data_IF_149105821582
#
_entry.id   IF_149105821582
#
_cell.length_a   1.000
_cell.length_b   1.000
_cell.length_c   1.000
_cell.angle_alpha   90.00
_cell.angle_beta   90.00
_cell.angle_gamma   90.00
#
_symmetry.space_group_name_H-M   'P 1'
#
loop_
_entity.id
_entity.type
_entity.pdbx_description
1 polymer ?
#
# COMPACT_ATOMS: atom_id res chain seq x y z
N UNK A 1 -18.43 -24.46 -1.16
CA UNK A 1 -17.35 -26.44 -1.10
C UNK A 1 -17.68 -26.44 -2.58
N UNK A 2 -16.66 -25.71 -3.25
CA UNK A 2 -15.94 -25.31 -4.78
C UNK A 2 -15.35 -26.31 -5.32
N UNK A 3 -15.44 -27.00 -6.26
CA UNK A 3 -15.17 -28.12 -7.14
C UNK A 3 -13.96 -27.59 -8.05
N UNK A 4 -12.59 -27.69 -8.54
CA UNK A 4 -11.91 -27.75 -9.15
C UNK A 4 -11.35 -28.50 -9.87
N UNK A 5 -11.99 -29.07 -10.75
CA UNK A 5 -11.15 -30.20 -12.12
C UNK A 5 -9.88 -30.20 -12.58
N UNK A 6 -9.15 -30.89 -11.98
CA UNK A 6 -7.61 -30.99 -12.76
C UNK A 6 -7.90 -32.34 -13.90
N UNK A 7 -7.61 -32.33 -14.68
CA UNK A 7 -7.70 -33.34 -15.73
C UNK A 7 -6.24 -33.54 -15.99
N UNK A 8 -5.54 -34.81 -15.15
CA UNK A 8 -4.59 -35.48 -15.40
C UNK A 8 -4.81 -36.92 -15.70
N UNK A 9 -4.70 -37.50 -16.64
CA UNK A 9 -4.95 -38.82 -17.18
C UNK A 9 -5.95 -39.76 -16.35
N UNK A 10 -7.21 -39.93 -16.79
CA UNK A 10 -7.60 -40.75 -16.36
C UNK A 10 -8.13 -41.31 -14.29
N UNK A 11 -7.83 -40.13 -13.59
CA UNK A 11 -9.03 -39.69 -12.52
C UNK A 11 -9.35 -39.05 -11.99
N UNK A 12 -10.04 -38.42 -11.99
CA UNK A 12 -10.31 -36.95 -11.36
C UNK A 12 -10.21 -36.67 -9.72
N UNK A 13 -9.16 -36.55 -9.86
CA UNK A 13 -9.38 -35.93 -8.09
C UNK A 13 -10.05 -34.34 -8.00
N UNK A 14 -10.83 -35.05 -7.66
CA UNK A 14 -11.07 -33.17 -6.96
C UNK A 14 -11.00 -32.93 -5.88
N UNK A 15 -10.01 -31.84 -5.61
CA UNK A 15 -9.30 -31.30 -4.94
C UNK A 15 -10.30 -30.28 -4.22
N UNK A 16 -10.88 -30.57 -3.14
CA UNK A 16 -11.56 -29.59 -2.47
C UNK A 16 -10.69 -28.39 -1.79
N UNK A 17 -10.40 -27.33 -2.67
CA UNK A 17 -9.95 -26.27 -1.83
C UNK A 17 -10.37 -25.76 -0.56
N UNK A 18 -9.15 -25.46 0.49
CA UNK A 18 -9.23 -25.17 2.07
C UNK A 18 -10.36 -23.73 1.59
N UNK A 19 -11.28 -23.54 2.15
CA UNK A 19 -12.14 -22.21 2.28
C UNK A 19 -10.72 -21.76 3.31
N UNK A 20 -10.41 -20.37 3.17
CA UNK A 20 -9.73 -19.96 3.92
C UNK A 20 -10.22 -18.98 5.22
N UNK A 21 -10.51 -18.53 6.56
CA UNK A 21 -11.18 -18.00 7.33
C UNK A 21 -10.38 -17.20 8.00
N UNK A 22 -10.97 -15.30 7.55
CA UNK A 22 -10.23 -14.30 7.64
C UNK A 22 -10.89 -13.59 9.23
N UNK A 23 -10.23 -12.62 9.26
CA UNK A 23 -10.55 -11.80 10.64
C UNK A 23 -10.03 -10.84 10.42
N UNK A 24 -11.00 -9.57 10.47
CA UNK A 24 -10.85 -7.91 10.55
C UNK A 24 -10.48 -7.58 11.63
N UNK A 25 -9.29 -6.87 11.89
CA UNK A 25 -9.24 -5.99 13.27
C UNK A 25 -9.26 -4.73 12.43
N UNK A 26 -10.16 -3.53 13.20
CA UNK A 26 -10.61 -2.65 12.59
C UNK A 26 -11.58 -2.47 11.37
N UNK A 27 -12.92 -2.70 12.04
CA UNK A 27 -13.62 -2.35 10.82
C UNK A 27 -14.47 -0.87 10.45
N UNK A 28 -13.24 0.22 10.04
CA UNK A 28 -13.63 1.31 10.00
C UNK A 28 -13.59 1.50 8.76
N UNK A 29 -13.60 3.09 8.02
CA UNK A 29 -13.99 3.26 6.81
C UNK A 29 -12.94 2.42 5.09
N UNK A 30 -11.83 1.94 5.99
CA UNK A 30 -11.23 1.49 4.45
C UNK A 30 -11.21 -0.14 4.67
N UNK A 31 -11.47 -1.02 5.91
CA UNK A 31 -12.39 -2.19 6.27
C UNK A 31 -13.78 -2.02 5.13
N UNK A 32 -14.60 -1.11 5.43
CA UNK A 32 -15.93 -1.36 4.89
C UNK A 32 -15.65 -0.69 3.55
N UNK A 33 -15.09 -0.12 2.92
CA UNK A 33 -15.09 0.28 1.71
C UNK A 33 -13.68 -0.43 0.86
N UNK A 34 -12.99 -0.73 1.19
CA UNK A 34 -11.80 -1.47 0.76
C UNK A 34 -11.67 -3.05 0.94
N UNK A 35 -11.14 -3.33 2.02
CA UNK A 35 -10.85 -4.69 2.33
C UNK A 35 -12.04 -5.54 1.92
N UNK A 36 -13.50 -5.70 3.21
CA UNK A 36 -14.25 -6.13 2.80
C UNK A 36 -15.11 -6.84 1.43
N UNK A 37 -15.60 -5.80 0.78
CA UNK A 37 -16.24 -5.83 -0.22
C UNK A 37 -15.17 -6.14 -1.23
N UNK A 38 -14.08 -6.25 -1.43
CA UNK A 38 -12.73 -6.92 -2.53
C UNK A 38 -12.53 -8.36 -1.72
N UNK A 39 -13.14 -8.48 -0.97
CA UNK A 39 -12.66 -10.27 -0.08
C UNK A 39 -13.78 -10.90 -0.39
N UNK A 40 -15.18 -10.38 -0.34
CA UNK A 40 -16.43 -10.71 -0.83
C UNK A 40 -16.48 -11.17 -2.00
N UNK A 41 -15.65 -10.94 -3.34
CA UNK A 41 -15.48 -11.52 -4.72
C UNK A 41 -14.77 -12.20 -4.56
N UNK A 42 -13.55 -12.87 -3.40
CA UNK A 42 -12.54 -13.73 -3.66
C UNK A 42 -13.27 -15.56 -3.29
N UNK A 43 -13.55 -16.01 -4.38
CA UNK A 43 -13.81 -17.73 -4.02
C UNK A 43 -12.99 -18.08 -3.37
N UNK A 44 -13.93 -19.09 -1.85
CA UNK A 44 -13.67 -19.90 -1.01
C UNK A 44 -12.75 -18.97 -0.15
N UNK A 45 -13.21 -18.04 -0.11
CA UNK A 45 -12.82 -16.96 1.92
C UNK A 45 -14.25 -16.90 2.29
N UNK A 46 -13.97 -16.59 3.69
CA UNK A 46 -15.18 -16.23 4.70
C UNK A 46 -14.65 -15.36 5.55
N UNK A 47 -14.94 -14.62 5.73
CA UNK A 47 -14.91 -13.70 6.97
C UNK A 47 -16.19 -13.92 8.05
N UNK A 48 -15.09 -14.37 9.18
CA UNK A 48 -15.79 -15.00 10.21
C UNK A 48 -15.76 -14.66 11.61
N UNK A 49 -15.03 -13.33 11.84
CA UNK A 49 -14.23 -12.38 12.91
C UNK A 49 -14.30 -11.31 12.55
N UNK A 50 -14.60 -10.33 13.54
CA UNK A 50 -14.53 -8.88 13.34
C UNK A 50 -14.35 -8.00 14.73
N UNK A 51 -13.58 -7.50 14.91
CA UNK A 51 -13.13 -6.81 15.54
C UNK A 51 -12.79 -5.55 15.36
N UNK A 52 -13.86 -4.33 16.31
CA UNK A 52 -13.45 -3.32 16.63
C UNK A 52 -13.62 -2.69 18.25
N UNK A 53 -13.24 -1.94 18.53
CA UNK A 53 -12.96 -1.11 19.77
C UNK A 53 -14.12 -0.60 19.99
N UNK A 54 -14.81 0.13 18.78
CA UNK A 54 -16.56 0.31 18.79
C UNK A 54 -16.84 -0.55 18.55
N UNK A 55 -17.64 -1.20 19.14
CA UNK A 55 -18.58 -2.96 19.53
C UNK A 55 -19.49 -2.58 17.62
N UNK A 56 -20.58 -1.20 18.04
CA UNK A 56 -21.15 -1.52 16.81
C UNK A 56 -20.60 -1.50 15.63
N UNK A 57 -19.24 -1.09 15.26
CA UNK A 57 -18.75 -1.06 14.24
C UNK A 57 -18.77 -2.35 13.58
N UNK A 58 -17.75 -3.26 14.51
CA UNK A 58 -17.85 -4.81 14.26
C UNK A 58 -19.06 -5.47 13.80
N UNK A 59 -19.91 -5.36 15.14
CA UNK A 59 -21.35 -6.04 14.89
C UNK A 59 -22.12 -5.46 12.91
N UNK A 60 -22.16 -4.46 12.70
CA UNK A 60 -22.29 -4.03 11.73
C UNK A 60 -21.53 -4.69 10.61
N UNK A 61 -20.30 -4.77 10.64
CA UNK A 61 -19.27 -5.28 9.69
C UNK A 61 -19.82 -6.96 9.53
N UNK A 62 -20.19 -7.75 10.79
CA UNK A 62 -20.38 -8.70 10.57
C UNK A 62 -21.92 -9.52 10.29
N UNK A 63 -22.78 -7.98 10.66
CA UNK A 63 -23.93 -8.17 9.93
C UNK A 63 -24.16 -8.12 8.01
N UNK A 64 -22.91 -7.01 7.67
CA UNK A 64 -23.06 -7.44 6.25
C UNK A 64 -21.98 -8.27 5.44
N UNK A 65 -20.86 -8.58 6.02
CA UNK A 65 -20.03 -9.18 4.81
C UNK A 65 -19.48 -10.66 6.05
N UNK A 66 -20.46 -10.92 7.44
CA UNK A 66 -19.87 -11.74 7.56
C UNK A 66 -20.75 -13.51 7.45
N UNK A 67 -20.19 -14.45 7.92
CA UNK A 67 -20.97 -15.77 8.13
C UNK A 67 -22.10 -15.42 8.75
N UNK A 68 -23.10 -16.26 8.88
CA UNK A 68 -24.00 -16.46 9.58
C UNK A 68 -23.48 -16.87 11.06
N UNK A 69 -22.55 -17.54 11.19
CA UNK A 69 -22.01 -17.89 13.01
C UNK A 69 -20.79 -17.11 13.54
N UNK A 70 -20.29 -15.72 12.23
CA UNK A 70 -19.73 -14.85 12.40
C UNK A 70 -18.97 -14.08 13.85
N UNK A 71 -18.30 -13.75 14.65
CA UNK A 71 -17.65 -13.50 15.97
C UNK A 71 -17.91 -12.12 15.59
N UNK A 72 -18.05 -11.43 16.80
CA UNK A 72 -17.61 -10.03 17.33
C UNK A 72 -16.74 -9.91 18.61
N UNK A 73 -15.75 -9.10 18.58
CA UNK A 73 -14.68 -8.80 19.44
C UNK A 73 -14.23 -7.37 19.63
N UNK A 74 -13.93 -6.65 20.63
CA UNK A 74 -13.83 -5.80 21.49
C UNK A 74 -12.16 -5.58 21.37
N UNK A 75 -11.87 -6.59 22.02
CA UNK A 75 -10.16 -7.34 21.74
C UNK A 75 -9.71 -7.82 20.77
N UNK A 76 -9.01 -7.45 20.61
CA UNK A 76 -7.82 -8.14 19.03
C UNK A 76 -7.32 -9.42 19.76
N UNK A 77 -6.93 -9.31 20.92
CA UNK A 77 -6.26 -10.83 21.29
C UNK A 77 -7.15 -11.47 21.70
N UNK A 78 -8.52 -11.63 22.19
CA UNK A 78 -9.57 -12.19 21.69
C UNK A 78 -9.56 -12.70 20.41
N UNK A 79 -9.77 -12.85 19.81
CA UNK A 79 -9.98 -12.94 18.22
C UNK A 79 -8.84 -13.59 17.59
N UNK A 80 -7.52 -13.18 18.28
CA UNK A 80 -6.46 -14.25 17.81
C UNK A 80 -6.28 -15.65 18.39
N UNK A 81 -7.14 -15.75 19.31
CA UNK A 81 -7.11 -17.16 20.34
C UNK A 81 -8.22 -18.25 19.50
N UNK A 82 -9.17 -17.64 18.27
CA UNK A 82 -9.49 -18.52 17.81
C UNK A 82 -8.97 -18.94 16.68
N UNK A 83 -8.51 -20.24 16.87
CA UNK A 83 -8.00 -21.72 16.09
C UNK A 83 -7.82 -21.28 15.07
N UNK A 84 -9.57 -21.40 14.42
CA UNK A 84 -10.08 -21.43 13.33
C UNK A 84 -9.55 -20.66 11.79
N UNK A 85 -9.30 -19.15 12.34
CA UNK A 85 -8.54 -18.09 11.38
C UNK A 85 -7.42 -18.13 11.17
N UNK A 86 -7.53 -18.47 9.36
CA UNK A 86 -6.00 -18.80 8.93
C UNK A 86 -5.59 -17.37 8.28
N UNK A 87 -6.46 -16.27 8.35
CA UNK A 87 -5.69 -14.77 7.83
C UNK A 87 -6.84 -13.72 8.68
N UNK A 88 -5.95 -12.57 9.01
CA UNK A 88 -6.09 -11.14 9.82
C UNK A 88 -6.01 -10.23 8.84
N UNK A 89 -6.45 -9.08 8.36
CA UNK A 89 -6.51 -8.38 8.01
C UNK A 89 -6.30 -7.00 9.03
N UNK A 90 -5.70 -6.17 9.16
CA UNK A 90 -5.29 -5.35 10.10
C UNK A 90 -5.71 -3.92 9.45
N UNK A 91 -6.91 -3.35 9.63
CA UNK A 91 -7.59 -2.10 9.02
C UNK A 91 -7.32 -0.62 10.27
N UNK A 92 -6.47 -1.26 11.05
CA UNK A 92 -6.51 -0.21 12.27
C UNK A 92 -5.62 1.33 12.19
N UNK A 93 -5.78 2.45 12.86
CA UNK A 93 -5.04 3.51 12.97
C UNK A 93 -3.07 2.53 12.71
N UNK A 94 -2.32 3.65 12.09
CA UNK A 94 -0.85 3.55 11.80
C UNK A 94 -0.30 2.95 13.02
N UNK A 95 -0.42 3.63 14.32
CA UNK A 95 0.05 3.45 15.43
C UNK A 95 -0.05 1.97 16.26
N UNK A 96 -0.99 1.30 15.82
CA UNK A 96 -1.21 -0.37 15.94
C UNK A 96 -0.97 -1.19 14.97
N UNK A 97 -0.41 -0.98 13.68
CA UNK A 97 0.15 -1.88 12.69
C UNK A 97 1.09 -2.38 13.08
N UNK A 98 1.80 -2.19 13.79
CA UNK A 98 2.99 -3.45 14.45
C UNK A 98 2.36 -4.03 14.68
N UNK A 99 2.07 -3.90 16.41
CA UNK A 99 2.00 -4.69 17.14
C UNK A 99 0.71 -5.73 17.23
N UNK A 100 -0.39 -5.51 16.41
CA UNK A 100 -1.36 -5.85 16.03
C UNK A 100 -0.95 -7.29 15.30
N UNK A 101 0.14 -6.61 14.24
CA UNK A 101 0.32 -7.74 13.17
C UNK A 101 1.40 -8.42 13.83
N UNK A 102 2.14 -8.07 14.32
CA UNK A 102 3.07 -9.15 15.25
C UNK A 102 2.40 -10.32 16.13
N UNK A 103 1.72 -9.52 16.97
CA UNK A 103 0.85 -10.42 17.45
C UNK A 103 -0.16 -11.59 16.90
N UNK A 104 -0.72 -11.22 15.74
CA UNK A 104 -1.03 -11.74 14.65
C UNK A 104 -0.46 -13.76 14.11
N UNK A 105 0.72 -12.74 13.64
CA UNK A 105 1.66 -13.56 13.06
C UNK A 105 2.40 -14.61 13.90
N UNK A 106 2.68 -14.27 15.41
CA UNK A 106 2.82 -15.12 16.79
C UNK A 106 1.86 -15.89 16.82
N UNK A 107 0.20 -15.69 16.76
CA UNK A 107 -1.20 -16.61 16.66
C UNK A 107 -0.79 -17.88 15.54
N UNK A 108 0.18 -17.67 14.44
CA UNK A 108 -0.25 -18.42 13.68
C UNK A 108 -0.95 -17.99 12.38
N UNK A 109 -1.36 -16.94 12.39
CA UNK A 109 -2.19 -16.44 11.59
C UNK A 109 -1.39 -15.33 10.37
N UNK A 110 -1.36 -15.11 9.11
CA UNK A 110 -1.43 -14.68 7.73
C UNK A 110 -1.97 -13.32 7.95
N UNK A 111 -0.79 -12.30 7.81
CA UNK A 111 -1.14 -11.17 7.60
C UNK A 111 -1.28 -9.94 6.23
N UNK A 112 -2.20 -9.22 6.57
CA UNK A 112 -2.62 -8.22 5.75
C UNK A 112 -2.61 -6.92 6.30
N UNK A 113 -1.82 -6.29 6.27
CA UNK A 113 -1.63 -5.03 7.05
C UNK A 113 -1.46 -3.68 6.35
N UNK A 114 -2.75 -2.78 6.66
CA UNK A 114 -3.14 -1.73 5.79
C UNK A 114 -1.69 -0.81 5.99
N UNK A 115 -1.28 0.12 4.69
CA UNK A 115 -0.70 0.95 4.72
C UNK A 115 -0.87 2.26 5.70
N UNK A 116 0.65 2.98 6.15
CA UNK A 116 1.75 2.50 6.15
C UNK A 116 1.89 1.35 6.89
N UNK A 117 3.25 0.66 7.20
CA UNK A 117 3.59 -0.86 7.38
C UNK A 117 3.78 -0.19 8.96
N UNK A 118 4.35 0.34 9.46
CA UNK A 118 4.21 1.54 10.72
C UNK A 118 4.82 2.71 10.10
N UNK A 119 4.33 3.22 11.92
CA UNK A 119 5.31 4.71 12.06
C UNK A 119 6.21 4.97 12.18
N UNK A 120 7.99 3.72 12.08
CA UNK A 120 8.99 4.02 12.46
C UNK A 120 9.76 2.41 12.05
N UNK A 121 10.89 2.74 11.70
CA UNK A 121 11.95 2.00 11.27
C UNK A 121 11.91 0.14 11.88
N UNK A 122 12.16 0.27 13.32
CA UNK A 122 12.16 -0.52 14.06
C UNK A 122 10.77 -1.22 14.16
N UNK A 123 9.70 -0.63 14.38
CA UNK A 123 8.31 -1.80 14.48
C UNK A 123 8.00 -2.17 12.98
N UNK A 124 8.40 -1.36 11.88
CA UNK A 124 8.46 -1.98 10.33
C UNK A 124 9.60 -3.39 10.52
N UNK A 125 10.65 -3.10 10.92
CA UNK A 125 11.65 -4.20 11.30
C UNK A 125 11.30 -5.43 11.88
N UNK A 126 10.74 -5.13 13.59
CA UNK A 126 10.06 -5.77 14.00
C UNK A 126 8.84 -7.04 13.32
N UNK A 127 7.92 -6.08 12.56
CA UNK A 127 6.95 -7.53 11.84
C UNK A 127 7.44 -8.19 11.21
N UNK A 128 8.87 -7.81 10.36
CA UNK A 128 9.76 -8.42 9.09
C UNK A 128 10.08 -9.62 9.99
N UNK A 129 10.72 -9.61 11.00
CA UNK A 129 11.38 -10.26 11.93
C UNK A 129 10.49 -11.38 12.42
N UNK A 130 9.14 -11.09 12.95
CA UNK A 130 7.88 -11.62 13.25
C UNK A 130 7.68 -12.58 12.17
N UNK A 131 7.66 -12.11 10.97
CA UNK A 131 6.73 -12.94 9.70
C UNK A 131 8.18 -13.82 9.19
N UNK A 132 9.62 -13.30 9.40
CA UNK A 132 10.37 -14.59 9.13
C UNK A 132 10.84 -15.77 10.39
N UNK A 133 10.31 -15.49 11.15
CA UNK A 133 10.44 -16.55 12.58
C UNK A 133 9.13 -16.89 12.37
N UNK A 134 8.16 -16.58 12.59
CA UNK A 134 6.85 -17.72 12.56
C UNK A 134 6.06 -18.43 11.07
N UNK A 135 7.31 -17.84 9.97
CA UNK A 135 6.83 -18.32 8.59
C UNK A 135 5.92 -18.27 8.44
N UNK A 136 4.93 -17.13 8.85
CA UNK A 136 3.64 -16.76 7.90
C UNK A 136 3.83 -15.32 6.99
N UNK A 137 3.09 -15.45 6.59
CA UNK A 137 3.31 -14.36 5.31
C UNK A 137 2.34 -13.33 5.54
N UNK A 138 3.60 -12.41 5.58
CA UNK A 138 2.92 -11.02 5.72
C UNK A 138 3.01 -9.82 4.17
N UNK A 139 2.05 -9.38 4.35
CA UNK A 139 2.04 -8.17 3.05
C UNK A 139 1.15 -6.36 3.62
N UNK A 140 1.65 -5.79 2.83
CA UNK A 140 0.54 -4.48 3.20
C UNK A 140 0.54 -3.76 1.58
N UNK A 141 -0.80 -2.87 2.26
CA UNK A 141 -1.81 -2.78 1.41
C UNK A 141 -1.53 -1.57 0.21
N UNK A 142 -0.53 -2.04 -0.59
CA UNK A 142 0.07 -0.93 -1.56
C UNK A 142 -0.26 -1.55 -2.54
N UNK A 143 -2.08 -0.94 -2.25
CA UNK A 143 -3.07 -1.66 -3.57
C UNK A 143 -3.05 -0.62 -5.05
N UNK A 144 -2.01 0.61 -5.00
CA UNK A 144 -1.47 0.98 -6.48
C UNK A 144 -0.87 0.61 -7.35
N UNK A 145 0.23 -1.00 -6.55
CA UNK A 145 0.87 -1.89 -8.10
C UNK A 145 -0.21 -2.33 -8.72
N UNK A 146 -1.61 -2.66 -8.48
CA UNK A 146 -2.34 -3.31 -9.20
C UNK A 146 -3.33 -2.49 -9.85
N UNK A 147 -2.58 -1.28 -10.12
CA UNK A 147 -3.98 -0.72 -11.43
C UNK A 147 -2.97 -0.85 -12.83
N UNK A 148 -3.51 -0.81 -13.79
CA UNK A 148 -3.45 -1.42 -15.12
C UNK A 148 -2.21 -0.53 -15.58
N UNK A 149 -2.02 0.84 -15.19
CA UNK A 149 -1.00 1.48 -15.94
C UNK A 149 0.29 1.22 -14.94
N UNK A 150 0.02 0.95 -13.44
CA UNK A 150 1.29 0.61 -12.85
C UNK A 150 1.96 -0.88 -13.37
N UNK A 151 0.94 -1.99 -13.17
CA UNK A 151 1.40 -3.22 -14.18
C UNK A 151 2.30 -3.21 -15.32
N UNK A 152 1.90 -2.29 -16.32
CA UNK A 152 2.29 -2.03 -17.62
C UNK A 152 3.66 -1.81 -17.29
N UNK A 153 3.62 -0.19 -16.67
CA UNK A 153 5.13 -0.02 -16.63
C UNK A 153 6.35 -0.74 -15.72
N UNK A 154 5.46 -1.60 -14.81
CA UNK A 154 6.37 -2.54 -14.19
C UNK A 154 6.92 -3.37 -15.01
N UNK A 155 6.10 -4.07 -16.05
CA UNK A 155 6.37 -5.00 -16.83
C UNK A 155 7.36 -4.77 -17.96
N UNK A 156 7.31 -3.43 -18.34
CA UNK A 156 8.11 -2.56 -19.02
C UNK A 156 9.63 -2.71 -18.55
N UNK A 157 9.48 -2.03 -17.28
CA UNK A 157 11.05 -1.74 -16.19
C UNK A 157 12.05 -3.36 -16.20
N UNK A 158 10.78 -4.57 -16.10
CA UNK A 158 11.30 -5.99 -15.75
C UNK A 158 11.95 -6.18 -17.36
N UNK A 159 11.06 -6.11 -18.18
CA UNK A 159 11.72 -6.64 -19.42
C UNK A 159 12.79 -5.80 -19.87
N UNK A 160 13.64 -4.99 -19.10
CA UNK A 160 14.57 -3.98 -19.43
C UNK A 160 14.66 -2.92 -20.62
N UNK A 161 12.95 -2.47 -20.96
CA UNK A 161 13.05 -1.28 -22.15
C UNK A 161 13.40 -0.07 -21.42
N UNK A 162 13.76 0.08 -20.09
CA UNK A 162 14.58 1.74 -19.71
C UNK A 162 15.71 1.05 -19.43
N UNK A 163 16.65 0.43 -19.53
CA UNK A 163 17.57 0.08 -19.31
C UNK A 163 18.14 0.30 -17.72
N UNK A 164 19.35 0.74 -17.50
CA UNK A 164 19.36 1.68 -15.99
C UNK A 164 18.67 2.54 -15.81
N UNK A 165 17.77 2.25 -14.99
CA UNK A 165 17.14 3.48 -14.01
C UNK A 165 17.70 4.17 -13.16
N UNK A 166 17.92 5.33 -13.64
CA UNK A 166 19.12 6.41 -12.42
C UNK A 166 18.60 7.34 -12.00
N UNK A 167 16.81 7.51 -12.12
CA UNK A 167 16.22 8.45 -11.59
C UNK A 167 14.86 8.52 -11.69
N UNK A 168 13.99 9.18 -10.55
CA UNK A 168 13.39 8.59 -9.98
C UNK A 168 12.61 9.85 -9.29
N UNK A 169 11.11 10.39 -9.76
CA UNK A 169 10.32 11.62 -9.28
C UNK A 169 9.16 10.75 -8.82
N UNK A 170 8.49 10.70 -7.03
CA UNK A 170 7.88 10.38 -6.44
C UNK A 170 6.79 11.43 -6.34
N UNK A 171 5.39 11.58 -6.68
CA UNK A 171 4.89 12.60 -6.44
C UNK A 171 3.15 12.25 -5.87
N UNK A 172 2.97 13.16 -4.74
CA UNK A 172 1.91 12.75 -3.71
C UNK A 172 1.49 14.40 -3.48
N UNK A 173 0.97 14.94 -4.62
CA UNK A 173 0.54 15.93 -3.97
C UNK A 173 -0.86 16.46 -4.02
N UNK A 174 -1.25 17.14 -3.66
CA UNK A 174 -2.84 17.44 -3.37
C UNK A 174 -2.77 19.13 -3.12
N UNK A 175 -3.53 19.55 -3.79
CA UNK A 175 -3.35 21.13 -3.52
C UNK A 175 -4.17 21.71 -2.54
N UNK A 176 -5.18 20.97 -1.96
CA UNK A 176 -5.94 21.44 -0.85
C UNK A 176 -6.80 20.33 -0.78
N UNK A 177 -6.68 19.18 -0.37
CA UNK A 177 -7.27 17.69 0.15
C UNK A 177 -6.71 18.00 1.40
N UNK A 178 -6.84 18.10 2.90
CA UNK A 178 -6.35 17.51 3.98
C UNK A 178 -7.42 16.98 4.42
N UNK A 179 -7.38 15.47 4.86
CA UNK A 179 -8.34 14.22 5.26
C UNK A 179 -8.72 15.12 6.87
N UNK A 180 -10.09 15.16 6.83
CA UNK A 180 -10.67 16.13 8.10
C UNK A 180 -11.76 15.20 9.08
N UNK A 181 -11.49 13.86 8.71
CA UNK A 181 -12.01 12.60 9.40
C UNK A 181 -11.08 11.45 9.96
N UNK A 182 -11.54 10.60 11.01
CA UNK A 182 -10.73 9.96 11.94
C UNK A 182 -9.78 10.89 12.66
N UNK A 183 -8.61 10.18 12.48
CA UNK A 183 -6.96 10.72 13.12
C UNK A 183 -5.92 11.08 12.62
N UNK A 184 -6.50 11.40 11.50
CA UNK A 184 -5.55 11.95 10.38
C UNK A 184 -4.47 12.64 10.93
N UNK A 185 -5.57 14.07 11.07
CA UNK A 185 -4.53 14.98 11.91
C UNK A 185 -3.39 14.91 12.95
N UNK A 186 -3.51 13.95 13.72
CA UNK A 186 -3.13 13.51 15.00
C UNK A 186 -1.60 12.90 14.68
N UNK A 187 -0.64 13.25 15.10
CA UNK A 187 0.59 12.55 15.32
C UNK A 187 0.86 11.52 15.97
N UNK A 188 0.38 11.06 17.05
CA UNK A 188 0.51 10.19 17.94
C UNK A 188 -0.32 9.24 17.26
N UNK A 189 -1.21 9.22 16.63
CA UNK A 189 -2.06 7.94 15.96
C UNK A 189 -1.27 7.85 14.55
N UNK A 190 -0.90 8.45 13.68
CA UNK A 190 -0.95 8.52 12.41
C UNK A 190 0.92 8.45 12.52
N UNK A 191 1.72 9.14 12.98
CA UNK A 191 3.20 9.64 12.92
C UNK A 191 3.56 10.23 11.94
N UNK A 192 2.59 11.03 11.86
CA UNK A 192 2.98 12.15 10.23
C UNK A 192 1.56 12.50 9.80
N UNK A 193 1.97 13.38 8.78
CA UNK A 193 0.52 13.66 7.89
C UNK A 193 1.28 13.21 6.13
N UNK A 194 0.77 13.70 5.26
CA UNK A 194 0.71 13.86 3.87
C UNK A 194 2.38 12.85 3.56
N UNK A 195 3.55 12.42 4.15
CA UNK A 195 4.57 11.94 3.78
C UNK A 195 4.34 10.79 4.02
N UNK A 196 3.74 10.32 4.99
CA UNK A 196 3.33 8.97 5.72
C UNK A 196 2.13 8.42 5.13
N UNK A 197 0.96 9.04 5.02
CA UNK A 197 -0.67 9.04 4.43
C UNK A 197 -0.15 8.53 3.03
N UNK A 198 -0.03 9.84 2.11
CA UNK A 198 -0.02 9.49 0.92
C UNK A 198 1.79 9.51 0.27
N UNK A 199 2.37 10.37 0.85
CA UNK A 199 4.26 9.96 0.13
C UNK A 199 4.87 8.46 0.06
N UNK A 200 4.01 7.89 1.16
CA UNK A 200 4.22 6.04 1.25
C UNK A 200 3.90 5.49 -0.14
N UNK A 201 2.66 6.15 -0.77
CA UNK A 201 2.42 5.40 -2.33
C UNK A 201 3.35 5.69 -3.32
N UNK A 202 3.46 6.91 -3.53
CA UNK A 202 4.39 7.46 -4.45
C UNK A 202 5.53 6.72 -4.34
N UNK A 203 6.35 6.41 -3.23
CA UNK A 203 7.66 6.18 -2.91
C UNK A 203 7.24 4.70 -3.11
N UNK A 204 6.53 4.23 -2.73
CA UNK A 204 6.32 2.48 -3.05
C UNK A 204 6.56 2.31 -4.25
N UNK A 205 5.80 3.02 -5.26
CA UNK A 205 5.77 2.45 -7.04
C UNK A 205 7.19 3.01 -7.77
N UNK A 206 7.80 3.79 -6.93
CA UNK A 206 8.80 4.47 -7.36
C UNK A 206 9.74 3.51 -7.42
N UNK A 207 10.25 3.06 -6.32
CA UNK A 207 10.89 1.95 -5.66
C UNK A 207 10.54 0.64 -6.70
N UNK A 208 9.76 0.14 -6.42
CA UNK A 208 8.78 -0.97 -7.30
C UNK A 208 9.58 -1.06 -8.54
N UNK A 209 9.31 0.15 -9.06
CA UNK A 209 9.16 0.38 -10.51
C UNK A 209 10.76 -0.08 -10.88
N UNK A 210 11.15 1.09 -10.22
CA UNK A 210 12.88 0.84 -9.87
C UNK A 210 13.41 -0.42 -9.51
N UNK A 211 13.06 -1.08 -8.98
CA UNK A 211 13.44 -2.61 -8.41
C UNK A 211 14.35 -1.93 -7.68
N UNK A 212 14.90 -1.10 -6.98
CA UNK A 212 15.69 -0.81 -5.89
C UNK A 212 15.43 -0.18 -4.37
N UNK A 213 15.65 -1.01 -3.71
CA UNK A 213 15.33 -1.37 -2.47
C UNK A 213 16.61 -0.85 -1.20
N UNK A 214 17.59 -0.38 -1.80
CA UNK A 214 18.55 -0.51 -1.27
C UNK A 214 19.06 1.70 -0.91
N UNK A 215 18.63 2.16 -0.34
CA UNK A 215 18.76 3.78 0.14
C UNK A 215 20.34 3.59 0.88
N UNK A 216 21.02 4.81 0.07
CA UNK A 216 22.55 5.03 1.15
C UNK A 216 22.52 6.23 1.54
N UNK A 217 20.91 7.26 1.32
CA UNK A 217 21.39 8.59 2.12
C UNK A 217 20.31 9.17 1.95
N UNK A 218 19.43 9.83 2.69
CA UNK A 218 18.37 10.61 2.25
C UNK A 218 18.72 12.28 3.32
N UNK A 219 17.88 13.57 2.30
CA UNK A 219 17.70 14.55 2.84
C UNK A 219 16.45 15.47 2.60
N UNK A 220 15.67 15.82 3.60
CA UNK A 220 14.31 16.14 3.65
C UNK A 220 13.96 17.34 4.41
N UNK A 221 12.73 18.06 4.09
CA UNK A 221 12.58 18.80 5.16
C UNK A 221 10.58 18.82 5.11
N UNK A 222 9.86 18.95 6.14
CA UNK A 222 8.68 18.92 6.49
C UNK A 222 8.33 20.47 7.00
N UNK A 223 7.11 21.01 6.45
CA UNK A 223 6.37 22.03 6.77
C UNK A 223 4.97 21.84 7.38
N UNK A 224 4.68 22.76 7.86
CA UNK A 224 3.35 23.14 8.51
C UNK A 224 2.77 24.37 8.44
N UNK A 225 2.63 24.86 7.46
CA UNK A 225 2.70 26.20 6.70
C UNK A 225 0.96 26.74 6.66
N UNK A 226 0.33 25.79 6.04
CA UNK A 226 -1.18 25.81 5.95
C UNK A 226 -1.68 25.55 6.84
N UNK A 227 -1.55 24.73 7.72
CA UNK A 227 -2.63 24.20 9.42
C UNK A 227 -3.38 25.44 9.98
N UNK A 228 -2.88 26.58 9.95
CA UNK A 228 -3.22 27.69 10.81
C UNK A 228 -3.69 28.44 10.03
N UNK A 229 -4.18 28.46 8.80
CA UNK A 229 -4.86 29.19 7.66
C UNK A 229 -6.32 29.82 8.28
N UNK A 230 -7.03 30.67 8.31
CA UNK A 230 -8.24 30.87 8.45
C UNK A 230 -9.34 30.21 7.00
N UNK A 231 -8.54 31.15 5.56
CA UNK A 231 -9.11 30.59 4.40
C UNK A 231 -8.87 29.37 3.97
N UNK A 232 -9.71 28.26 4.42
CA UNK A 232 -8.38 26.73 3.92
C UNK A 232 -8.81 26.47 2.41
N UNK A 233 -10.68 26.51 2.29
CA UNK A 233 -10.81 26.07 0.52
C UNK A 233 -10.32 24.86 0.62
N UNK A 234 -10.73 23.93 1.67
CA UNK A 234 -10.70 22.52 1.48
C UNK A 234 -11.76 21.39 1.08
N UNK A 235 -11.12 20.69 -0.11
CA UNK A 235 -12.46 19.55 -0.88
C UNK A 235 -13.05 18.83 0.48
N UNK A 236 -12.60 18.62 1.54
CA UNK A 236 -13.32 17.72 2.61
C UNK A 236 -14.07 18.75 3.75
N UNK A 237 -14.24 19.66 3.63
CA UNK A 237 -14.53 20.54 4.40
C UNK A 237 -13.43 21.17 5.38
N UNK A 238 -13.44 22.07 6.10
CA UNK A 238 -12.41 22.78 7.35
C UNK A 238 -11.86 21.67 7.95
N UNK A 239 -10.57 22.00 8.25
CA UNK A 239 -10.37 21.45 9.66
C UNK A 239 -9.90 22.22 10.73
N UNK A 240 -9.83 21.58 12.55
CA UNK A 240 -9.47 22.62 13.34
C UNK A 240 -7.86 22.73 13.55
N UNK A 241 -7.14 24.04 12.81
CA UNK A 241 -5.72 24.14 13.48
C UNK A 241 -5.52 23.75 14.95
N UNK A 242 -6.23 23.75 15.71
CA UNK A 242 -5.80 22.93 17.05
C UNK A 242 -5.64 21.56 17.22
N UNK A 243 -6.09 20.99 16.13
CA UNK A 243 -6.11 19.59 16.14
C UNK A 243 -5.43 19.10 14.92
N UNK A 244 -4.80 20.02 14.53
CA UNK A 244 -3.42 19.42 13.04
C UNK A 244 -2.02 19.56 13.52
N UNK A 245 -1.70 18.24 13.92
CA UNK A 245 -0.26 18.60 14.94
C UNK A 245 0.55 17.86 13.78
N UNK A 246 0.27 17.05 12.57
CA UNK A 246 1.06 16.39 11.58
C UNK A 246 1.93 17.73 11.08
N UNK A 247 2.44 17.64 9.67
CA UNK A 247 3.23 18.73 8.74
C UNK A 247 2.01 18.41 7.72
N UNK A 248 1.74 19.44 6.77
CA UNK A 248 0.98 19.78 5.40
C UNK A 248 1.67 19.51 4.10
N UNK A 249 2.92 19.55 4.37
CA UNK A 249 3.79 18.86 2.80
C UNK A 249 5.53 18.48 3.60
N UNK A 250 6.23 17.69 3.01
CA UNK A 250 7.30 17.49 2.89
C UNK A 250 7.89 17.18 1.31
N UNK A 251 9.12 17.08 1.08
CA UNK A 251 9.79 17.00 0.46
C UNK A 251 11.70 16.15 0.31
N UNK A 252 11.64 15.10 -0.02
CA UNK A 252 12.86 14.68 -0.03
C UNK A 252 14.05 14.32 -1.46
N UNK A 253 15.29 14.13 -0.87
CA UNK A 253 16.07 13.78 -1.87
C UNK A 253 16.29 12.18 -1.76
N UNK A 254 16.22 11.67 -1.78
CA UNK A 254 17.22 10.27 -1.86
C UNK A 254 18.12 9.60 -2.77
N UNK A 255 19.13 9.23 -2.26
CA UNK A 255 20.29 9.14 -2.74
C UNK A 255 20.29 7.37 -2.62
N UNK A 256 20.69 6.45 -3.75
CA UNK A 256 20.15 4.72 -4.02
C UNK A 256 21.78 4.26 -3.36
N UNK A 257 22.26 3.13 -3.30
CA UNK A 257 23.34 2.62 -3.12
C UNK A 257 24.27 2.70 -4.94
N UNK A 258 22.90 2.42 -5.60
CA UNK A 258 23.97 2.29 -7.28
C UNK A 258 23.98 3.84 -7.79
N UNK A 259 23.99 4.69 -7.03
CA UNK A 259 24.10 6.11 -7.66
C UNK A 259 22.41 6.43 -8.17
N UNK A 260 21.52 5.79 -8.31
CA UNK A 260 20.42 6.26 -8.36
C UNK A 260 20.08 7.28 -7.61
N UNK A 261 18.65 8.41 -7.92
CA UNK A 261 18.41 9.31 -7.22
C UNK A 261 16.69 9.19 -7.18
N UNK A 262 16.28 9.41 -6.18
CA UNK A 262 14.70 9.49 -6.38
C UNK A 262 14.18 11.08 -5.31
N UNK A 263 13.45 11.83 -6.32
CA UNK A 263 12.85 13.03 -5.68
C UNK A 263 11.75 12.58 -4.60
N UNK A 264 11.05 13.19 -3.61
CA UNK A 264 9.74 12.75 -3.35
C UNK A 264 9.53 14.08 -2.51
N UNK A 265 7.97 14.00 -3.66
CA UNK A 265 7.25 15.53 -2.97
C UNK A 265 5.84 14.84 -2.84
N UNK A 266 5.16 15.35 -1.27
CA UNK A 266 4.03 14.87 -0.51
C UNK A 266 3.60 16.19 -0.45
N UNK A 267 2.19 16.42 -0.27
CA UNK A 267 1.44 17.60 0.11
C UNK A 267 0.02 17.09 0.57
N UNK A 268 -0.46 17.45 1.50
CA UNK A 268 -2.36 17.90 1.22
C UNK A 268 -2.58 19.13 1.14
N UNK A 269 -1.81 20.07 1.36
CA UNK A 269 -2.15 21.40 1.36
C UNK A 269 -1.06 22.17 0.78
N UNK A 270 -0.88 22.59 -1.02
CA UNK A 270 0.31 23.20 -1.29
C UNK A 270 -0.16 24.37 -2.24
N UNK A 271 0.56 25.28 -2.33
CA UNK A 271 -0.05 26.70 -3.27
C UNK A 271 0.42 26.28 -5.09
N UNK A 272 0.01 25.33 -5.46
CA UNK A 272 0.23 24.81 -6.86
C UNK A 272 -0.55 24.87 -7.45
N UNK A 273 -0.72 24.95 -9.17
CA UNK A 273 -1.61 25.03 -10.37
C UNK A 273 -1.55 23.20 -10.20
N UNK A 274 -0.72 22.75 -11.37
CA UNK A 274 -0.60 20.81 -11.04
C UNK A 274 -0.70 20.46 -9.60
N UNK A 275 -0.98 19.40 -9.75
CA UNK A 275 -0.80 18.59 -8.58
C UNK A 275 -1.13 17.06 -9.10
N UNK A 276 -0.56 16.05 -8.49
CA UNK A 276 -0.40 14.83 -8.72
C UNK A 276 -0.59 13.94 -7.59
N UNK A 277 -1.58 13.04 -7.88
CA UNK A 277 -1.67 11.68 -6.72
C UNK A 277 -1.37 10.74 -7.23
N UNK A 278 -0.37 10.00 -6.03
CA UNK A 278 0.02 8.67 -6.39
C UNK A 278 0.51 8.52 -7.90
N UNK A 279 1.46 9.30 -7.92
CA UNK A 279 2.33 9.40 -9.45
C UNK A 279 3.65 9.36 -9.46
N UNK A 280 4.24 9.08 -10.43
CA UNK A 280 5.65 8.84 -10.53
C UNK A 280 6.41 8.78 -11.94
N UNK A 281 7.19 9.49 -12.37
CA UNK A 281 8.24 9.64 -13.17
C UNK A 281 9.51 9.00 -12.84
N UNK A 282 9.80 7.72 -14.02
CA UNK A 282 11.35 7.21 -14.19
C UNK A 282 11.83 7.78 -14.86
N UNK A 283 13.50 7.63 -15.04
CA UNK A 283 14.51 7.97 -16.12
C UNK A 283 15.56 6.76 -16.28
N UNK A 284 15.44 5.94 -17.57
CA UNK A 284 16.62 5.09 -17.87
C UNK A 284 17.73 5.36 -18.94
N UNK A 285 18.61 4.88 -19.12
CA UNK A 285 19.57 4.52 -20.08
C UNK A 285 18.81 4.99 -21.36
N UNK A 286 17.37 3.66 -21.76
CA UNK A 286 16.98 3.52 -22.85
C UNK A 286 15.28 4.26 -23.03
N UNK A 287 15.34 4.88 -21.96
CA UNK A 287 13.64 5.43 -21.82
C UNK A 287 13.50 5.62 -20.68
N UNK A 288 11.74 5.95 -20.36
CA UNK A 288 11.32 6.64 -19.26
C UNK A 288 9.83 6.42 -19.12
N UNK A 289 9.44 6.38 -17.86
CA UNK A 289 7.88 6.51 -17.73
C UNK A 289 7.48 7.47 -17.05
N UNK A 290 6.12 8.03 -16.91
CA UNK A 290 5.45 8.37 -16.32
C UNK A 290 4.09 7.57 -15.72
N UNK A 291 3.14 7.98 -14.74
CA UNK A 291 1.97 7.90 -14.24
C UNK A 291 1.16 9.26 -14.78
N UNK A 292 1.58 10.46 -14.58
CA UNK A 292 0.24 11.46 -14.84
C UNK A 292 -0.51 11.14 -15.90
N UNK A 293 -1.31 12.31 -14.94
CA UNK A 293 -2.70 12.11 -15.43
C UNK A 293 -4.02 10.83 -15.45
N UNK A 294 -3.22 9.68 -14.41
CA UNK A 294 -3.67 8.55 -14.71
C UNK A 294 -3.27 7.58 -15.45
N UNK A 295 -2.45 8.18 -16.51
CA UNK A 295 -2.14 7.01 -18.06
C UNK A 295 -0.18 6.79 -17.68
N UNK A 296 -0.47 5.80 -18.09
CA UNK A 296 1.03 5.00 -18.34
C UNK A 296 1.69 5.85 -19.78
N UNK A 297 2.59 6.83 -19.58
CA UNK A 297 3.45 7.06 -20.60
C UNK A 297 4.74 6.82 -20.76
N UNK A 298 4.86 6.14 -21.91
CA UNK A 298 6.41 5.65 -22.06
C UNK A 298 7.36 6.60 -23.21
N UNK A 299 8.38 7.21 -22.99
CA UNK A 299 9.15 7.91 -23.35
C UNK A 299 10.19 7.64 -23.58
N UNK A 300 10.54 7.61 -25.39
CA UNK A 300 11.78 7.17 -25.75
C UNK A 300 12.43 7.79 -27.15
N UNK A 301 13.65 7.57 -27.67
CA UNK A 301 14.37 8.12 -29.05
C UNK A 301 13.61 6.89 -29.86
N UNK A 302 12.80 6.68 -30.87
CA UNK A 302 12.55 5.69 -32.13
C UNK A 302 12.86 7.22 -33.17
N UNK A 303 13.43 6.35 -34.09
CA UNK A 303 14.19 6.57 -35.09
C UNK A 303 14.81 8.36 -35.10
N UNK A 304 15.88 8.54 -33.96
CA UNK A 304 16.20 10.17 -34.11
C UNK A 304 15.33 11.11 -33.45
N UNK A 305 13.63 10.60 -33.10
CA UNK A 305 13.07 11.78 -32.76
C UNK A 305 12.12 11.11 -31.07
N UNK A 306 12.06 12.04 -30.71
CA UNK A 306 11.58 11.68 -29.48
C UNK A 306 10.05 11.39 -29.41
N UNK A 307 9.87 10.15 -28.47
CA UNK A 307 8.43 9.47 -28.64
C UNK A 307 7.80 9.66 -27.79
N UNK A 308 6.55 9.55 -27.49
CA UNK A 308 5.86 9.60 -26.11
C UNK A 308 4.52 8.15 -26.80
N UNK A 309 4.46 7.02 -25.80
CA UNK A 309 3.54 5.91 -25.96
C UNK A 309 2.65 5.76 -25.30
N UNK A 310 1.24 5.44 -25.34
CA UNK A 310 0.10 5.94 -24.25
C UNK A 310 -0.73 4.53 -24.50
N UNK A 311 -0.28 3.67 -24.07
CA UNK A 311 -0.59 2.30 -24.27
C UNK A 311 -2.12 2.31 -24.14
N UNK A 312 -2.80 1.24 -25.27
CA UNK A 312 -4.72 1.34 -24.60
C UNK A 312 -4.91 0.33 -23.40
N UNK A 313 -5.04 0.81 -22.13
CA UNK A 313 -5.19 -0.35 -20.85
C UNK A 313 -6.54 -0.56 -20.25
N UNK A 314 -7.45 -0.03 -21.56
CA UNK A 314 -9.15 -0.03 -21.03
C UNK A 314 -9.55 -1.84 -21.86
N UNK A 315 -9.80 -2.27 -20.61
CA UNK A 315 -10.10 -3.78 -21.11
C UNK A 315 -11.57 -3.64 -22.01
N UNK A 316 -11.52 -4.23 -22.90
CA UNK A 316 -12.12 -4.29 -24.30
C UNK A 316 -11.75 -4.33 -25.40
N UNK A 317 -12.01 -5.70 -26.17
CA UNK A 317 -11.61 -6.02 -26.89
C UNK A 317 -10.58 -7.34 -27.59
N UNK A 318 -10.03 -7.40 -28.45
CA UNK A 318 -9.23 -8.95 -28.49
C UNK A 318 -7.89 -8.74 -27.91
N UNK A 319 -7.86 -8.16 -26.29
CA UNK A 319 -6.80 -8.94 -25.28
C UNK A 319 -6.78 -9.80 -25.47
N UNK A 320 -6.17 -11.01 -26.04
CA UNK A 320 -6.21 -12.39 -25.71
C UNK A 320 -5.20 -12.61 -24.38
N UNK A 321 -3.93 -11.79 -24.31
CA UNK A 321 -2.87 -12.82 -23.84
C UNK A 321 -2.81 -11.76 -22.59
N UNK A 322 -3.75 -10.90 -21.99
CA UNK A 322 -3.61 -10.20 -20.84
C UNK A 322 -4.85 -11.08 -19.86
N UNK A 323 -3.98 -11.48 -18.93
CA UNK A 323 -4.56 -11.80 -17.85
C UNK A 323 -5.94 -11.19 -17.20
N UNK A 324 -7.05 -11.59 -17.29
CA UNK A 324 -8.57 -11.30 -17.01
C UNK A 324 -8.49 -10.31 -15.51
N UNK A 325 -7.80 -8.71 -15.88
CA UNK A 325 -8.08 -7.88 -14.47
C UNK A 325 -9.26 -7.24 -14.61
N UNK A 326 -10.39 -8.12 -14.71
CA UNK A 326 -11.79 -7.50 -14.15
C UNK A 326 -11.64 -7.45 -12.97
N UNK A 327 -11.32 -6.73 -12.39
CA UNK A 327 -11.77 -5.94 -10.65
C UNK A 327 -10.56 -4.38 -10.85
N UNK A 328 -11.44 -4.25 -10.02
CA UNK A 328 -10.70 -2.61 -8.95
C UNK A 328 -9.08 -3.59 -8.63
N UNK A 329 -8.41 -2.40 -8.77
CA UNK A 329 -7.21 -2.70 -7.45
C UNK A 329 -7.07 -3.28 -6.25
N UNK A 330 -7.94 -3.08 -5.62
CA UNK A 330 -8.62 -3.78 -4.36
C UNK A 330 -8.83 -5.21 -4.54
N UNK A 331 -9.85 -4.98 -5.08
CA UNK A 331 -10.07 -6.92 -5.50
C UNK A 331 -8.56 -7.89 -6.41
N UNK A 332 -7.98 -6.63 -7.06
CA UNK A 332 -6.94 -7.81 -7.60
C UNK A 332 -5.67 -7.62 -6.20
N UNK A 333 -5.63 -7.32 -5.68
CA UNK A 333 -4.61 -6.95 -4.52
C UNK A 333 -5.46 -8.22 -3.59
N UNK A 334 -6.79 -7.97 -3.24
CA UNK A 334 -7.45 -9.38 -2.41
C UNK A 334 -7.26 -10.78 -3.10
N UNK A 335 -7.19 -10.91 -4.39
CA UNK A 335 -7.28 -12.24 -5.24
C UNK A 335 -5.56 -12.65 -5.50
N UNK A 336 -4.84 -11.91 -5.23
CA UNK A 336 -3.39 -11.84 -5.31
C UNK A 336 -2.81 -12.06 -4.30
N UNK A 337 -3.24 -11.56 -2.73
CA UNK A 337 -3.24 -11.94 -1.39
C UNK A 337 -3.65 -13.99 -0.99
N UNK A 338 -4.74 -13.38 -1.06
CA UNK A 338 -5.37 -14.95 -1.26
C UNK A 338 -4.43 -15.97 -1.73
N UNK A 339 -4.77 -15.61 -3.50
CA UNK A 339 -3.48 -17.16 -4.11
C UNK A 339 -2.14 -17.31 -3.58
N UNK A 340 -1.67 -15.84 -3.24
CA UNK A 340 -0.06 -15.99 -1.92
C UNK A 340 0.00 -17.10 -1.17
N UNK A 341 -1.10 -17.31 -0.39
CA UNK A 341 -1.22 -18.01 0.76
C UNK A 341 -1.41 -19.42 0.19
N UNK A 342 -2.38 -19.56 -0.56
CA UNK A 342 -3.00 -21.16 -1.53
C UNK A 342 -2.24 -21.36 -2.08
N UNK A 343 -0.83 -21.18 -2.61
CA UNK A 343 0.42 -21.67 -3.65
C UNK A 343 1.28 -21.63 -2.68
N UNK A 344 1.38 -21.06 -1.60
CA UNK A 344 2.59 -20.55 -1.05
C UNK A 344 3.61 -19.88 -1.89
N UNK A 345 3.58 -18.96 -2.56
CA UNK A 345 4.42 -18.11 -3.08
C UNK A 345 4.64 -16.59 -2.47
N UNK A 346 5.70 -15.81 -3.16
CA UNK A 346 5.85 -14.75 -2.14
C UNK A 346 4.45 -13.58 -2.46
N UNK A 347 3.60 -12.58 -1.99
CA UNK A 347 3.20 -12.00 -2.10
C UNK A 347 3.41 -10.54 -3.11
N UNK A 348 2.69 -9.82 -3.79
CA UNK A 348 2.90 -9.12 -4.61
C UNK A 348 4.49 -8.11 -4.24
N UNK A 349 3.25 -7.62 -2.66
CA UNK A 349 4.20 -6.57 -1.82
C UNK A 349 4.69 -7.67 -0.92
N UNK A 350 6.47 -7.61 -1.04
CA UNK A 350 7.30 -8.11 0.27
C UNK A 350 7.33 -7.17 1.56
N UNK A 351 7.42 -8.02 2.92
CA UNK A 351 7.75 -7.18 3.92
C UNK A 351 9.03 -5.70 3.71
N UNK A 352 10.25 -7.02 3.56
CA UNK A 352 11.50 -5.74 3.20
C UNK A 352 11.79 -4.55 1.87
N UNK A 353 10.28 -5.04 1.02
CA UNK A 353 10.04 -3.87 0.25
C UNK A 353 9.29 -2.35 1.40
N UNK A 354 8.28 -2.64 1.59
CA UNK A 354 7.42 -1.92 2.56
C UNK A 354 8.15 -1.38 3.78
N UNK A 355 9.23 -2.48 4.48
CA UNK A 355 10.40 -1.99 5.20
C UNK A 355 11.14 -0.78 4.97
N UNK A 356 11.74 -0.71 3.36
CA UNK A 356 12.49 0.30 2.89
C UNK A 356 11.89 1.01 2.58
N UNK A 357 10.38 1.47 2.05
CA UNK A 357 9.91 2.31 2.40
C UNK A 357 9.33 3.63 3.71
N UNK A 358 9.24 2.32 5.08
CA UNK A 358 9.05 3.20 6.20
C UNK A 358 10.76 3.83 6.78
N UNK A 359 12.06 2.84 5.87
CA UNK A 359 12.94 3.84 6.22
C UNK A 359 13.29 4.99 5.70
N UNK A 360 13.01 5.19 4.63
CA UNK A 360 13.19 6.37 3.68
C UNK A 360 12.34 7.44 4.30
N UNK A 361 10.74 7.22 4.55
CA UNK A 361 10.03 7.79 5.04
C UNK A 361 10.71 8.21 6.50
N UNK A 362 11.10 7.64 7.57
CA UNK A 362 11.60 8.40 8.63
C UNK A 362 12.83 8.72 8.31
N UNK A 363 13.81 8.32 7.74
CA UNK A 363 14.96 9.38 7.31
C UNK A 363 14.53 10.42 7.14
N UNK A 364 13.54 10.91 6.18
CA UNK A 364 12.76 12.43 5.97
C UNK A 364 12.70 13.05 7.03
N UNK A 365 11.88 12.30 7.99
CA UNK A 365 11.43 13.05 8.90
C UNK A 365 12.92 13.73 10.01
N UNK A 366 13.65 12.49 10.15
CA UNK A 366 15.04 12.91 11.04
C UNK A 366 15.29 13.88 10.12
N UNK A 367 15.57 13.98 9.26
CA UNK A 367 16.61 14.81 8.39
C UNK A 367 15.99 16.46 8.59
N UNK A 368 14.63 16.28 8.60
CA UNK A 368 14.12 17.21 8.59
C UNK A 368 14.22 18.32 9.63
N UNK A 369 14.16 17.34 11.07
CA UNK A 369 14.02 17.39 12.55
C UNK A 369 15.75 18.17 13.12
N UNK A 370 17.12 17.39 12.27
CA UNK A 370 18.05 17.55 12.54
C UNK A 370 18.81 18.91 11.19
N UNK A 371 18.03 18.92 10.46
CA UNK A 371 19.11 19.46 9.42
C UNK A 371 19.98 19.08 9.02
N UNK A 372 20.01 17.52 9.39
CA UNK A 372 21.57 17.34 8.07
C UNK A 372 20.81 15.70 7.14
N UNK A 373 21.56 15.15 6.45
CA UNK A 373 21.33 13.92 5.77
C UNK A 373 21.43 13.09 6.66
N UNK A 374 20.71 11.63 6.81
CA UNK A 374 20.60 10.48 7.31
C UNK A 374 21.00 9.60 6.05
N UNK A 375 22.45 9.19 6.79
CA UNK A 375 22.80 7.84 5.90
C UNK A 375 22.01 6.67 6.53
N UNK A 376 22.24 5.73 5.36
CA UNK A 376 21.76 4.14 5.62
C UNK A 376 23.13 3.24 5.42
N UNK A 377 22.99 2.23 6.62
CA UNK A 377 24.31 1.50 6.56
C UNK A 377 24.21 0.26 5.73
#
# INVERSE_FOLDING_TARGET
>A
MFVCVVFTGNKEEIFMEKILRIGIIGCGGIANGKHMPALEKVEGVEMVAFCDIVKERAEKAAEKFGTADAKVYEDYKELLKDETIDIVHVCTPNRSHSFISIDALEAGKHVMCEKPMAKTYEEAKAMCEAAERTGKKLTIGYQNRNTAQNLYVKACADNGEFGEIYYGKALAIRRRAVPTWGVFLNEYEQGGGPLIDIGTHALDMTLWVMNNYEPEMVVGQTFRKLADQEEQGNAWGPWDPKEYTVEDSAFGFIKMKNGAVINLESAWALNVADYHEASYMICGEKGGADTLNDQARLNYIKNQRQCIEIPNLKAGGAAFFEGKSDGSPAEIEAANWINAIRKDIDPVVLPRQALCVTQILEGIYESAKTGKPVYFD
#
